data_IF_043929707151
#
_entry.id   IF_043929707151
#
_cell.length_a   1.000
_cell.length_b   1.000
_cell.length_c   1.000
_cell.angle_alpha   90.00
_cell.angle_beta   90.00
_cell.angle_gamma   90.00
#
_symmetry.space_group_name_H-M   'P 1'
#
loop_
_entity.id
_entity.type
_entity.pdbx_description
1 polymer ?
#
# COMPACT_ATOMS: atom_id res chain seq x y z
N UNK A 1 -8.24 9.36 17.99
CA UNK A 1 -8.55 9.15 16.62
C UNK A 1 -7.12 8.33 16.61
N UNK A 2 -6.82 7.46 15.67
CA UNK A 2 -6.18 6.96 15.18
C UNK A 2 -5.86 7.28 13.74
N UNK A 3 -4.87 8.68 13.52
CA UNK A 3 -4.60 9.43 12.13
C UNK A 3 -3.91 8.53 10.75
N UNK A 4 -3.92 6.79 11.20
CA UNK A 4 -3.36 6.41 10.58
C UNK A 4 -4.34 5.23 9.38
N UNK A 5 -5.29 5.31 8.93
CA UNK A 5 -6.50 4.09 8.61
C UNK A 5 -6.45 3.85 7.20
N UNK A 6 -5.87 5.09 6.63
CA UNK A 6 -5.44 5.05 4.90
C UNK A 6 -4.52 6.09 4.49
N UNK A 7 -4.02 5.36 3.44
CA UNK A 7 -3.11 6.75 2.44
C UNK A 7 -3.93 6.19 0.93
N UNK A 8 -3.60 8.12 0.41
CA UNK A 8 -4.01 8.21 -1.18
C UNK A 8 -2.97 8.73 -1.92
N UNK A 9 -2.68 7.64 -2.93
CA UNK A 9 -1.73 7.69 -4.10
C UNK A 9 -3.04 8.04 -4.96
N UNK A 10 -2.58 9.23 -5.81
CA UNK A 10 -2.94 9.27 -7.23
C UNK A 10 -2.33 8.87 -8.56
N UNK A 11 -3.18 8.17 -9.35
CA UNK A 11 -2.55 7.64 -10.67
C UNK A 11 -2.53 9.03 -11.21
N UNK A 12 -1.88 8.35 -12.62
CA UNK A 12 -1.50 9.60 -13.77
C UNK A 12 -3.01 10.02 -14.36
N UNK A 13 -3.95 8.94 -14.43
CA UNK A 13 -5.14 9.45 -14.98
C UNK A 13 -6.17 10.52 -14.38
N UNK A 14 -5.57 11.02 -13.32
CA UNK A 14 -6.59 11.50 -11.67
C UNK A 14 -7.55 10.68 -10.99
N UNK A 15 -7.13 9.33 -11.05
CA UNK A 15 -7.98 8.35 -10.60
C UNK A 15 -6.62 8.37 -8.64
N UNK A 16 -8.12 8.62 -8.18
CA UNK A 16 -7.75 8.35 -6.40
C UNK A 16 -7.96 6.70 -5.80
N UNK A 17 -6.62 6.52 -5.69
CA UNK A 17 -6.47 5.14 -5.30
C UNK A 17 -6.01 5.16 -3.49
N UNK A 18 -7.51 4.94 -2.79
CA UNK A 18 -7.55 4.81 -1.49
C UNK A 18 -6.74 4.06 -0.57
N UNK A 19 -5.42 3.46 -0.19
CA UNK A 19 -5.03 2.57 0.58
C UNK A 19 -5.54 2.59 1.62
N UNK A 20 -6.27 1.04 2.55
CA UNK A 20 -6.53 1.38 3.74
C UNK A 20 -5.64 -0.18 4.13
N UNK A 21 -5.94 0.01 5.88
CA UNK A 21 -5.64 -1.19 6.78
C UNK A 21 -5.95 -2.73 6.33
N UNK A 22 -5.10 -3.64 6.06
CA UNK A 22 -5.57 -4.77 5.44
C UNK A 22 -6.67 -5.26 6.26
N UNK A 23 -7.81 -5.57 5.64
CA UNK A 23 -9.30 -6.55 6.45
C UNK A 23 -8.76 -7.51 7.33
N UNK A 24 -9.68 -7.83 8.14
CA UNK A 24 -9.36 -9.07 8.59
C UNK A 24 -10.98 -9.95 8.96
N UNK A 25 -11.20 -10.42 8.07
CA UNK A 25 -10.33 -11.52 7.73
C UNK A 25 -10.13 -11.34 6.29
N UNK A 26 -9.04 -12.03 5.83
CA UNK A 26 -7.89 -11.79 4.68
C UNK A 26 -8.97 -11.78 2.96
N UNK A 27 -9.52 -11.47 2.44
CA UNK A 27 -10.59 -11.75 1.36
C UNK A 27 -9.66 -12.65 0.70
N UNK A 28 -9.88 -13.63 -0.49
CA UNK A 28 -9.41 -13.58 -1.54
C UNK A 28 -9.57 -12.86 -2.52
N UNK A 29 -8.89 -11.48 -2.85
CA UNK A 29 -9.12 -10.62 -3.68
C UNK A 29 -7.90 -10.15 -3.98
N UNK A 30 -7.87 -10.07 -5.85
CA UNK A 30 -6.59 -9.08 -5.92
C UNK A 30 -6.48 -7.57 -5.64
N UNK A 31 -5.11 -7.21 -5.02
CA UNK A 31 -5.08 -6.03 -4.66
C UNK A 31 -3.87 -5.19 -4.82
N UNK A 32 -3.68 -3.85 -5.27
CA UNK A 32 -2.21 -2.94 -5.20
C UNK A 32 -2.16 -3.21 -3.50
N UNK A 33 -0.62 -3.61 -2.65
CA UNK A 33 -0.58 -3.47 -1.26
C UNK A 33 0.34 -2.19 -1.07
N UNK A 34 0.52 -1.66 -0.25
CA UNK A 34 1.99 -0.65 -0.05
C UNK A 34 2.15 -0.57 1.11
N UNK A 35 3.51 -0.93 1.32
CA UNK A 35 4.66 -0.95 2.47
C UNK A 35 5.17 0.78 2.65
N UNK A 36 5.02 0.75 3.82
CA UNK A 36 5.35 2.40 3.68
C UNK A 36 5.85 1.87 5.71
N UNK A 37 6.95 3.29 5.56
CA UNK A 37 7.60 3.19 6.74
C UNK A 37 6.37 4.85 7.72
N UNK A 38 5.92 4.61 9.07
CA UNK A 38 5.53 5.53 9.43
C UNK A 38 7.00 5.70 10.32
N UNK A 39 7.46 6.93 9.87
CA UNK A 39 8.10 7.96 10.73
C UNK A 39 7.02 8.87 11.88
N UNK A 40 7.36 8.57 13.45
CA UNK A 40 6.47 8.73 13.99
C UNK A 40 7.36 10.51 14.62
N UNK A 41 6.63 11.28 14.60
CA UNK A 41 6.94 12.68 14.59
C UNK A 41 6.72 13.06 15.99
N UNK A 42 7.87 12.68 17.59
CA UNK A 42 7.32 13.07 18.26
C UNK A 42 6.88 14.32 18.88
N UNK A 43 7.35 15.38 18.14
CA UNK A 43 6.94 16.84 18.43
C UNK A 43 5.32 16.66 18.48
N UNK A 44 4.98 17.31 19.93
CA UNK A 44 3.91 17.51 20.41
C UNK A 44 2.84 18.07 19.34
N UNK A 45 2.09 17.53 18.83
CA UNK A 45 1.10 17.90 17.48
C UNK A 45 1.51 17.32 16.50
N UNK A 46 2.55 16.29 16.52
CA UNK A 46 2.70 15.46 15.42
C UNK A 46 2.27 15.25 13.69
N UNK A 47 3.19 15.52 12.62
CA UNK A 47 3.16 15.68 11.39
C UNK A 47 3.66 14.36 11.48
N UNK A 48 2.60 13.27 10.38
CA UNK A 48 2.96 12.43 10.55
C UNK A 48 3.55 11.86 8.78
N UNK A 49 4.82 11.55 8.54
CA UNK A 49 5.31 11.64 7.47
C UNK A 49 5.31 10.05 6.65
N UNK A 50 5.20 9.56 6.04
CA UNK A 50 5.02 8.55 5.18
C UNK A 50 6.59 8.47 4.44
N UNK A 51 7.55 7.66 4.83
CA UNK A 51 8.53 8.20 3.88
C UNK A 51 9.00 6.85 3.18
N UNK A 52 8.89 6.91 1.78
CA UNK A 52 9.35 5.81 0.68
C UNK A 52 8.33 5.25 0.46
N UNK A 53 6.91 5.28 0.46
CA UNK A 53 5.72 4.21 -0.09
C UNK A 53 6.39 3.48 -0.97
N UNK A 54 6.42 2.28 -1.21
CA UNK A 54 6.78 0.89 -2.06
C UNK A 54 5.09 -0.07 -2.42
N UNK A 55 5.07 -0.10 -3.83
CA UNK A 55 3.84 -0.63 -4.08
C UNK A 55 4.15 -1.98 -5.36
N UNK A 56 2.98 -2.89 -4.30
CA UNK A 56 3.31 -4.06 -5.23
C UNK A 56 1.84 -4.67 -5.45
N UNK A 57 1.99 -5.78 -6.17
CA UNK A 57 0.40 -6.47 -6.42
C UNK A 57 -0.23 -7.81 -6.04
N UNK A 58 -0.82 -8.61 -5.31
CA UNK A 58 -1.16 -9.35 -5.26
C UNK A 58 -2.91 -9.98 -5.84
N UNK A 59 -2.17 -11.48 -6.64
CA UNK A 59 -3.45 -11.85 -7.64
C UNK A 59 -4.65 -12.33 -6.21
N UNK A 60 -4.35 -12.75 -5.02
CA UNK A 60 -5.10 -12.87 -3.56
C UNK A 60 -4.85 -12.83 -2.32
N UNK A 61 -5.26 -11.44 -2.10
CA UNK A 61 -4.96 -11.23 -0.74
C UNK A 61 -4.10 -12.40 0.15
N UNK A 62 -5.49 -12.95 0.30
CA UNK A 62 -5.53 -14.49 1.68
C UNK A 62 -4.84 -15.31 1.22
N UNK A 63 -4.44 -15.65 -0.36
CA UNK A 63 -3.57 -16.28 -0.90
C UNK A 63 -2.11 -16.22 -1.11
N UNK A 64 -1.70 -15.05 -1.28
CA UNK A 64 -0.48 -14.18 -1.68
C UNK A 64 0.37 -14.07 -0.50
N UNK A 65 -0.38 -14.01 0.69
CA UNK A 65 0.25 -13.08 2.15
C UNK A 65 1.24 -13.36 2.52
N UNK A 66 1.20 -14.69 2.88
CA UNK A 66 2.84 -15.13 3.38
C UNK A 66 3.97 -15.30 2.53
N UNK A 67 3.33 -15.38 1.19
CA UNK A 67 4.45 -16.04 -0.29
C UNK A 67 4.91 -14.53 -0.92
N UNK A 68 3.88 -13.47 -0.41
CA UNK A 68 4.87 -12.10 -1.11
C UNK A 68 4.60 -11.06 -0.36
N UNK A 69 3.33 -10.74 0.80
CA UNK A 69 3.36 -9.61 1.36
C UNK A 69 4.43 -9.58 2.29
N UNK A 70 4.40 -10.98 3.06
CA UNK A 70 5.34 -10.75 4.41
C UNK A 70 6.82 -10.92 4.16
N UNK A 71 7.23 -11.62 2.73
CA UNK A 71 8.44 -11.45 2.63
C UNK A 71 9.39 -10.05 2.00
N UNK A 72 8.23 -9.53 1.15
CA UNK A 72 8.45 -8.06 0.67
C UNK A 72 8.40 -7.18 2.25
N UNK A 73 7.66 -6.97 2.51
CA UNK A 73 7.79 -6.44 4.63
C UNK A 73 8.87 -6.64 5.10
N UNK A 74 9.75 -7.85 5.48
CA UNK A 74 10.58 -8.09 5.69
C UNK A 74 11.49 -7.86 5.41
N UNK A 75 11.93 -7.58 3.97
CA UNK A 75 12.53 -7.09 2.91
C UNK A 75 12.96 -5.84 3.31
N UNK A 76 11.94 -4.93 3.60
CA UNK A 76 11.84 -3.18 3.78
C UNK A 76 12.26 -3.33 5.77
N UNK A 77 13.41 -2.56 5.38
CA UNK A 77 14.01 -2.60 6.92
C UNK A 77 13.57 -1.96 8.21
N UNK A 78 12.44 -0.89 7.52
CA UNK A 78 11.66 0.21 8.37
C UNK A 78 10.10 0.03 7.61
N UNK A 79 9.47 -1.05 7.21
CA UNK A 79 8.02 -0.89 7.17
C UNK A 79 7.39 -1.44 8.28
N UNK A 80 6.78 -0.78 8.69
CA UNK A 80 5.97 -0.86 10.30
C UNK A 80 4.37 -1.63 9.38
N UNK A 81 3.93 -0.88 8.38
CA UNK A 81 2.82 -1.40 8.10
C UNK A 81 2.74 -1.65 6.45
N UNK A 82 1.27 -2.44 6.16
CA UNK A 82 1.29 -2.44 5.04
C UNK A 82 -0.71 -2.27 5.11
N UNK A 83 -0.79 -1.46 3.84
CA UNK A 83 -2.05 -1.07 3.57
C UNK A 83 -2.08 -1.68 2.20
N UNK A 84 -3.73 -1.98 2.00
CA UNK A 84 -4.04 -2.48 0.38
C UNK A 84 -5.27 -1.47 0.24
N UNK A 85 -5.11 -1.21 -1.66
CA UNK A 85 -6.17 -0.80 -2.64
C UNK A 85 -7.00 -1.78 -3.11
N UNK A 86 -8.26 -1.78 -2.78
CA UNK A 86 -9.11 -2.84 -3.74
C UNK A 86 -9.57 -1.94 -5.06
N UNK A 87 -8.89 -2.03 -6.45
CA UNK A 87 -9.90 -1.03 -7.25
C UNK A 87 -11.10 -1.44 -7.99
N UNK A 88 -11.62 -0.36 -7.82
CA UNK A 88 -13.45 -0.52 -7.69
C UNK A 88 -13.76 -0.71 -9.36
N UNK A 89 -13.41 -0.56 -9.94
CA UNK A 89 -13.36 0.15 -11.71
C UNK A 89 -12.36 -1.14 -12.59
N UNK A 90 -11.40 -1.34 -12.34
CA UNK A 90 -10.22 -1.91 -12.66
C UNK A 90 -9.54 -3.21 -12.81
N UNK A 91 -8.59 -3.57 -13.50
CA UNK A 91 -8.29 -4.38 -13.32
C UNK A 91 -6.81 -3.92 -12.61
N UNK A 92 -6.31 -5.11 -11.25
CA UNK A 92 -5.28 -4.98 -10.87
C UNK A 92 -3.66 -4.55 -10.96
N UNK A 93 -3.46 -5.11 -12.74
CA UNK A 93 -2.51 -4.83 -13.34
C UNK A 93 -2.07 -3.04 -13.65
N UNK A 94 -4.01 -2.47 -14.20
CA UNK A 94 -3.85 -1.27 -14.72
C UNK A 94 -3.58 -0.19 -13.33
N UNK A 95 -4.68 -0.59 -12.68
CA UNK A 95 -4.41 0.11 -11.36
C UNK A 95 -2.80 0.54 -10.82
N UNK A 96 -1.93 -0.50 -11.32
CA UNK A 96 -0.67 -0.29 -10.24
C UNK A 96 -0.09 0.38 -11.80
N UNK A 97 0.22 0.05 -13.23
CA UNK A 97 0.38 0.97 -13.37
C UNK A 97 0.12 2.63 -13.64
N UNK A 98 -1.21 2.72 -13.36
CA UNK A 98 -1.39 4.18 -13.18
C UNK A 98 -0.37 4.82 -12.31
N UNK A 99 -0.83 3.83 -11.06
CA UNK A 99 0.06 4.48 -9.81
C UNK A 99 1.54 4.80 -10.14
N UNK A 100 2.34 3.95 -10.46
CA UNK A 100 3.48 3.79 -11.19
C UNK A 100 3.73 5.35 -11.95
N UNK A 101 3.04 5.11 -13.01
CA UNK A 101 3.28 6.24 -13.86
C UNK A 101 2.80 7.68 -12.80
N UNK A 102 1.83 7.35 -11.88
CA UNK A 102 1.38 8.42 -11.20
C UNK A 102 2.41 9.40 -10.20
N UNK A 103 3.66 8.19 -10.24
CA UNK A 103 5.18 8.54 -9.17
C UNK A 103 5.10 8.00 -8.01
N UNK A 104 4.11 6.54 -8.24
CA UNK A 104 4.61 5.74 -7.29
C UNK A 104 6.05 4.56 -7.27
N UNK A 105 6.19 4.21 -6.30
CA UNK A 105 7.66 3.24 -6.27
C UNK A 105 7.32 2.13 -6.50
N UNK A 106 7.54 1.08 -7.45
CA UNK A 106 7.34 -0.43 -7.32
C UNK A 106 8.50 -0.77 -6.37
N UNK A 107 8.10 -1.95 -6.06
CA UNK A 107 8.86 -2.71 -5.52
C UNK A 107 10.03 -3.62 -6.04
N UNK A 108 11.78 -3.44 -5.78
CA UNK A 108 12.57 -4.24 -6.70
C UNK A 108 11.95 -5.53 -6.42
N UNK A 109 12.36 -6.01 -7.69
CA UNK A 109 12.14 -7.25 -8.39
C UNK A 109 13.02 -8.23 -7.57
#
# INVERSE_FOLDING_TARGET
>A
MEPWTSFTLFGKSGTIYQFRRVPSPLPPQACVFLLTTVMGSTVKGGSWQFVEPEIGTVTSLSGDWDSVITPAREAKTESDDVLVCFPESGDVKDAFADLVEGGATPLPH
#
